data_IF_804220584409
#
_entry.id   IF_804220584409
#
_cell.length_a   1.000
_cell.length_b   1.000
_cell.length_c   1.000
_cell.angle_alpha   90.00
_cell.angle_beta   90.00
_cell.angle_gamma   90.00
#
_symmetry.space_group_name_H-M   'P 1'
#
loop_
_entity.id
_entity.type
_entity.pdbx_description
1 polymer ?
#
# COMPACT_ATOMS: atom_id res chain seq x y z
N UNK A 1 4.11 2.37 -28.51
CA UNK A 1 3.72 2.03 -27.16
C UNK A 1 4.31 2.83 -26.18
N UNK A 2 3.60 3.81 -25.39
CA UNK A 2 4.50 4.38 -23.72
C UNK A 2 4.59 3.14 -23.30
N UNK A 3 5.74 3.36 -22.51
CA UNK A 3 5.52 2.21 -20.97
C UNK A 3 4.73 2.70 -20.02
N UNK A 4 4.07 1.94 -19.42
CA UNK A 4 3.59 2.23 -18.51
C UNK A 4 3.95 2.31 -17.11
N UNK A 5 3.47 3.30 -16.26
CA UNK A 5 3.99 4.39 -14.95
C UNK A 5 3.30 3.25 -13.74
N UNK A 6 4.23 2.62 -13.04
CA UNK A 6 4.19 2.15 -11.60
C UNK A 6 4.28 2.96 -11.02
N UNK A 7 3.24 2.83 -10.10
CA UNK A 7 3.83 4.28 -8.81
C UNK A 7 3.63 3.19 -7.59
N UNK A 8 4.82 3.26 -6.38
CA UNK A 8 5.25 2.93 -5.23
C UNK A 8 4.95 3.66 -4.50
N UNK A 9 4.25 3.23 -3.29
CA UNK A 9 4.23 3.75 -1.91
C UNK A 9 4.33 3.01 -1.08
N UNK A 10 5.30 2.95 0.19
CA UNK A 10 6.14 2.49 0.93
C UNK A 10 5.60 3.00 2.59
N UNK A 11 5.85 2.42 3.90
CA UNK A 11 6.23 3.02 4.58
C UNK A 11 5.07 4.16 5.39
N UNK A 12 4.06 3.58 5.18
CA UNK A 12 3.12 5.12 5.36
C UNK A 12 2.69 5.17 6.66
N UNK A 13 2.82 4.04 7.87
CA UNK A 13 2.82 3.62 9.08
C UNK A 13 1.21 4.80 9.36
N UNK A 14 0.40 4.16 9.19
CA UNK A 14 -0.86 5.04 9.50
C UNK A 14 -1.22 4.69 10.86
N UNK A 15 -2.16 5.38 11.51
CA UNK A 15 -2.80 4.81 12.38
C UNK A 15 -4.55 4.54 12.09
N UNK A 16 -5.09 3.75 13.39
CA UNK A 16 -6.69 3.72 13.13
C UNK A 16 -7.11 5.73 13.71
N UNK A 17 -6.66 6.01 14.18
CA UNK A 17 -6.93 7.60 14.86
C UNK A 17 -6.14 8.53 13.23
N UNK A 18 -7.01 9.63 12.48
CA UNK A 18 -5.89 10.12 11.38
C UNK A 18 -5.35 11.02 12.08
N UNK A 19 -5.09 11.45 13.21
CA UNK A 19 -4.39 12.31 13.88
C UNK A 19 -3.60 11.67 14.59
N UNK A 20 -2.65 10.03 14.63
CA UNK A 20 -2.02 9.60 14.89
C UNK A 20 -0.49 10.24 13.94
N UNK A 21 0.57 10.00 14.86
CA UNK A 21 1.80 10.76 14.86
C UNK A 21 2.84 10.04 14.84
N UNK A 22 3.95 9.53 14.27
CA UNK A 22 4.81 9.30 14.34
C UNK A 22 6.29 10.07 14.19
N UNK A 23 7.18 10.02 14.85
CA UNK A 23 8.54 11.46 15.13
C UNK A 23 7.72 12.49 15.43
N UNK A 24 6.39 12.85 15.93
CA UNK A 24 5.99 14.07 15.52
C UNK A 24 5.19 14.95 14.58
N UNK A 25 5.22 13.84 13.19
CA UNK A 25 4.23 13.96 11.94
C UNK A 25 3.23 13.06 11.90
N UNK A 26 1.95 13.81 11.52
CA UNK A 26 0.59 13.20 11.21
C UNK A 26 0.78 12.81 10.16
N UNK A 27 0.92 10.87 10.49
CA UNK A 27 1.01 10.50 9.06
C UNK A 27 0.35 10.48 8.19
N UNK A 28 -1.18 10.43 8.29
CA UNK A 28 -2.07 10.53 7.30
C UNK A 28 -1.86 11.65 6.30
N UNK A 29 -1.88 12.82 7.21
CA UNK A 29 -1.60 14.43 6.57
C UNK A 29 0.04 14.25 5.58
N UNK A 30 0.76 13.53 6.18
CA UNK A 30 1.97 13.71 5.52
C UNK A 30 1.75 12.37 3.91
N UNK A 31 1.00 11.74 4.03
CA UNK A 31 0.59 10.72 2.54
C UNK A 31 -0.35 11.68 2.07
N UNK A 32 -1.29 12.36 2.63
CA UNK A 32 -1.89 12.95 1.72
C UNK A 32 -1.67 13.97 0.72
N UNK A 33 -0.19 14.88 1.34
CA UNK A 33 0.58 15.89 0.56
C UNK A 33 1.07 15.45 -0.54
N UNK A 34 1.74 13.82 -0.05
CA UNK A 34 2.43 13.26 -1.22
C UNK A 34 1.46 12.96 -2.39
N UNK A 35 0.37 12.26 -2.26
CA UNK A 35 -0.83 12.16 -2.98
C UNK A 35 -1.62 13.27 -4.14
N UNK A 36 -1.27 14.66 -3.32
CA UNK A 36 -1.67 15.79 -3.87
C UNK A 36 -0.68 16.20 -4.76
N UNK A 37 0.70 16.28 -4.33
CA UNK A 37 1.64 16.25 -4.99
C UNK A 37 1.55 15.27 -6.57
N UNK A 38 1.54 13.96 -6.49
CA UNK A 38 1.19 12.92 -7.85
C UNK A 38 0.14 13.21 -8.18
N UNK A 39 -1.38 13.99 -7.77
CA UNK A 39 -2.01 14.37 -8.93
C UNK A 39 -1.86 15.57 -9.80
N UNK A 40 -1.05 16.35 -9.19
CA UNK A 40 -0.91 17.55 -9.86
C UNK A 40 0.44 17.88 -11.36
N UNK A 41 1.06 16.32 -10.80
CA UNK A 41 2.68 16.37 -11.66
C UNK A 41 2.42 15.04 -12.44
N UNK A 42 1.69 14.46 -12.32
CA UNK A 42 1.77 12.63 -12.92
C UNK A 42 0.38 12.80 -13.44
N UNK A 43 1.04 12.87 -14.98
CA UNK A 43 -0.98 13.08 -15.73
C UNK A 43 -1.16 11.60 -15.98
N UNK A 44 -0.59 10.39 -16.25
CA UNK A 44 -0.72 9.01 -16.24
C UNK A 44 -0.01 8.44 -14.96
N UNK A 45 -1.18 7.29 -14.51
CA UNK A 45 -0.71 6.32 -13.74
C UNK A 45 -1.03 4.97 -13.97
N UNK A 46 -0.54 4.07 -14.37
CA UNK A 46 -1.61 2.56 -14.52
C UNK A 46 -1.91 2.03 -13.55
N UNK A 47 -1.06 1.92 -12.30
CA UNK A 47 -1.08 1.04 -11.13
C UNK A 47 -0.63 1.57 -10.11
N UNK A 48 -0.66 1.40 -8.92
CA UNK A 48 0.24 1.44 -7.45
C UNK A 48 0.13 0.36 -6.50
N UNK A 49 1.15 0.47 -6.18
CA UNK A 49 2.16 -0.69 -5.50
C UNK A 49 2.13 -0.19 -4.26
N UNK A 50 1.45 -0.76 -3.42
CA UNK A 50 2.05 -0.41 -1.51
C UNK A 50 2.75 -1.47 -0.97
N UNK A 51 3.93 -1.37 -0.56
CA UNK A 51 5.14 -2.07 -0.45
C UNK A 51 5.20 -2.06 1.04
N UNK A 52 4.32 -2.43 1.90
CA UNK A 52 4.26 -2.60 3.33
C UNK A 52 4.56 -1.80 4.51
N UNK A 53 4.74 -1.57 5.30
CA UNK A 53 4.33 -1.26 6.64
C UNK A 53 3.26 0.17 6.36
N UNK A 54 2.28 0.02 6.27
CA UNK A 54 1.18 0.52 5.44
C UNK A 54 0.25 1.11 7.06
N UNK A 55 0.29 0.17 7.87
CA UNK A 55 0.23 0.31 9.07
C UNK A 55 1.12 0.39 10.62
N UNK A 56 1.23 1.62 11.36
CA UNK A 56 1.89 1.56 12.37
C UNK A 56 1.37 0.56 13.83
N UNK A 57 -0.22 0.57 13.51
CA UNK A 57 -0.52 -0.12 15.29
C UNK A 57 -1.66 -1.49 14.46
N UNK A 58 -0.81 -1.89 13.23
CA UNK A 58 -1.70 -3.14 12.48
C UNK A 58 -3.29 -3.25 12.70
N UNK A 59 -3.95 -1.58 12.64
CA UNK A 59 -5.37 -1.80 13.40
C UNK A 59 -6.44 -1.83 11.95
N UNK A 60 -7.28 -2.57 11.63
CA UNK A 60 -8.25 -2.37 10.40
C UNK A 60 -8.77 -0.65 9.81
N UNK A 61 -8.66 0.23 10.90
CA UNK A 61 -9.06 0.99 10.42
C UNK A 61 -7.76 2.00 9.67
N UNK A 62 -6.68 1.61 10.15
CA UNK A 62 -5.48 2.27 9.51
C UNK A 62 -5.40 1.88 8.00
N UNK A 63 -5.92 0.32 7.70
CA UNK A 63 -5.70 0.10 6.34
C UNK A 63 -6.65 0.76 5.43
N UNK A 64 -8.45 0.58 5.89
CA UNK A 64 -9.24 1.75 5.53
C UNK A 64 -9.10 2.68 5.32
N UNK A 65 -7.95 3.86 6.29
CA UNK A 65 -7.50 5.00 6.51
C UNK A 65 -6.94 5.50 4.74
N UNK A 66 -5.89 4.46 4.88
CA UNK A 66 -4.85 4.43 3.40
C UNK A 66 -5.92 4.47 2.05
N UNK A 67 -6.85 2.84 2.35
CA UNK A 67 -7.55 3.28 1.23
C UNK A 67 -8.22 4.06 0.63
N UNK A 68 -8.52 4.67 1.56
CA UNK A 68 -9.79 6.02 1.30
C UNK A 68 -8.86 6.80 0.77
N UNK A 69 -7.39 7.20 1.33
CA UNK A 69 -6.54 8.22 0.69
C UNK A 69 -6.21 8.17 -0.38
N UNK A 70 -5.78 7.21 -1.22
CA UNK A 70 -5.46 6.96 -2.56
C UNK A 70 -6.65 6.52 -3.48
N UNK A 71 -7.98 6.56 -3.28
CA UNK A 71 -9.25 6.42 -3.97
C UNK A 71 -8.60 7.96 -4.71
N UNK A 72 -8.34 8.87 -4.79
CA UNK A 72 -7.70 10.51 -5.45
C UNK A 72 -7.36 10.22 -6.71
N UNK A 73 -6.22 9.04 -6.77
CA UNK A 73 -5.29 8.50 -7.73
C UNK A 73 -6.39 7.86 -8.66
N UNK A 74 -7.35 6.93 -8.75
CA UNK A 74 -8.62 6.71 -9.75
C UNK A 74 -7.70 5.62 -9.85
N UNK A 75 -6.85 4.95 -9.75
CA UNK A 75 -5.77 3.69 -9.95
C UNK A 75 -6.03 2.49 -9.61
N UNK A 76 -5.34 1.72 -10.21
CA UNK A 76 -5.65 0.23 -9.63
C UNK A 76 -4.72 -0.26 -8.23
N UNK A 77 -5.03 -0.78 -7.03
CA UNK A 77 -3.90 -0.60 -6.25
C UNK A 77 -4.10 -2.38 -5.77
N UNK A 78 -2.87 -2.24 -5.33
CA UNK A 78 -2.25 -3.82 -5.24
C UNK A 78 -1.60 -3.61 -3.88
N UNK A 79 -1.25 -4.34 -2.42
CA UNK A 79 -0.37 -3.83 -1.51
C UNK A 79 0.27 -5.72 -1.30
N UNK A 80 1.63 -5.62 -0.23
CA UNK A 80 1.98 -6.73 0.37
C UNK A 80 2.33 -5.65 1.81
N UNK A 81 2.21 -6.89 2.81
CA UNK A 81 2.09 -6.55 4.34
C UNK A 81 4.03 -6.44 4.23
N UNK A 82 4.43 -5.39 5.33
CA UNK A 82 5.59 -5.35 5.89
C UNK A 82 5.49 -5.87 7.13
N UNK A 83 6.24 -5.57 8.11
CA UNK A 83 6.50 -6.34 9.70
C UNK A 83 5.78 -5.62 10.75
N UNK A 84 5.34 -4.16 10.14
CA UNK A 84 4.04 -3.65 11.06
C UNK A 84 3.09 -4.24 10.74
N UNK A 85 2.19 -4.71 9.67
CA UNK A 85 1.42 -5.11 9.32
C UNK A 85 0.42 -6.49 9.63
N UNK A 86 -0.75 -6.53 9.74
CA UNK A 86 -1.48 -7.55 9.65
C UNK A 86 -1.59 -7.97 8.49
N UNK A 87 -1.14 -9.21 7.43
CA UNK A 87 -1.76 -9.66 6.41
C UNK A 87 -3.22 -9.88 6.66
N UNK A 88 -4.00 -10.73 7.83
CA UNK A 88 -5.37 -11.16 8.25
C UNK A 88 -6.01 -9.10 8.07
N UNK A 89 -5.41 -8.36 8.58
CA UNK A 89 -6.63 -6.99 8.45
C UNK A 89 -6.48 -6.44 7.09
N UNK A 90 -5.64 -6.78 6.34
CA UNK A 90 -5.61 -5.92 4.93
C UNK A 90 -6.19 -6.94 4.13
N UNK A 91 -5.99 -8.13 4.37
CA UNK A 91 -6.99 -9.08 3.37
C UNK A 91 -9.35 -8.83 3.83
N UNK A 92 -8.88 -8.55 5.13
CA UNK A 92 -10.46 -7.77 5.43
C UNK A 92 -10.61 -6.70 5.16
N UNK A 93 -9.96 -5.86 5.80
CA UNK A 93 -10.14 -4.74 4.77
C UNK A 93 -10.15 -4.06 3.33
N UNK A 94 -9.59 -4.85 2.74
CA UNK A 94 -9.97 -5.25 1.34
C UNK A 94 -10.89 -5.82 0.56
N UNK A 95 -11.87 -6.41 1.60
CA UNK A 95 -12.56 -7.62 0.97
C UNK A 95 -13.82 -7.11 -0.33
N UNK A 96 -13.83 -7.73 -1.32
CA UNK A 96 -14.76 -7.40 -2.48
C UNK A 96 -13.78 -6.67 -3.35
N UNK A 97 -12.13 -6.46 -3.27
CA UNK A 97 -11.20 -5.53 -4.13
C UNK A 97 -10.08 -6.32 -4.55
N UNK A 98 -9.10 -5.97 -5.62
CA UNK A 98 -8.37 -6.38 -6.07
C UNK A 98 -6.82 -6.49 -5.29
N UNK A 99 -7.03 -5.38 -4.07
CA UNK A 99 -5.73 -5.05 -3.41
C UNK A 99 -4.83 -6.36 -3.12
N UNK A 100 -5.37 -7.25 -2.66
CA UNK A 100 -4.05 -8.50 -1.95
C UNK A 100 -4.14 -9.76 -3.26
N UNK A 101 -4.15 -9.16 -4.84
CA UNK A 101 -4.29 -9.96 -5.96
C UNK A 101 -2.56 -10.00 -6.13
N UNK A 102 -1.85 -11.28 -6.23
CA UNK A 102 -0.97 -11.33 -6.26
C UNK A 102 -0.17 -11.37 -7.80
N UNK A 103 -0.52 -11.20 -8.55
CA UNK A 103 -0.44 -11.19 -9.79
C UNK A 103 -1.25 -9.84 -10.99
N UNK A 104 -0.67 -9.24 -11.41
CA UNK A 104 -1.50 -8.49 -12.16
C UNK A 104 -0.49 -8.05 -13.57
N UNK A 105 -1.29 -8.02 -14.83
CA UNK A 105 -0.78 -7.55 -15.88
C UNK A 105 -1.36 -6.18 -16.59
N UNK A 106 -0.15 -5.33 -16.60
CA UNK A 106 -0.06 -3.57 -17.13
C UNK A 106 0.28 -3.88 -18.50
N UNK A 107 -0.63 -3.17 -19.53
CA UNK A 107 0.68 -3.85 -20.70
C UNK A 107 1.30 -5.01 -21.19
N UNK A 108 2.17 -4.98 -21.54
CA UNK A 108 3.14 -6.01 -21.78
C UNK A 108 3.98 -6.79 -20.38
N UNK A 109 3.67 -5.78 -19.17
CA UNK A 109 4.67 -6.46 -18.18
C UNK A 109 3.61 -7.24 -16.89
N UNK A 110 4.15 -7.95 -16.66
CA UNK A 110 3.33 -8.76 -15.19
C UNK A 110 4.12 -8.25 -14.24
N UNK A 111 3.27 -7.99 -13.01
CA UNK A 111 3.75 -7.66 -12.26
C UNK A 111 3.49 -9.04 -11.40
N UNK A 112 4.17 -9.24 -10.20
CA UNK A 112 4.39 -10.55 -9.29
C UNK A 112 4.50 -9.76 -7.87
N UNK A 113 4.21 -10.45 -6.90
CA UNK A 113 3.58 -10.08 -5.76
C UNK A 113 4.08 -10.55 -4.49
N UNK A 114 5.49 -10.92 -3.99
CA UNK A 114 5.56 -11.48 -3.21
C UNK A 114 5.91 -11.44 -1.64
N UNK A 115 4.88 -11.84 -1.06
CA UNK A 115 4.65 -11.43 0.54
C UNK A 115 6.11 -12.23 1.25
N UNK A 116 7.61 -11.37 1.73
CA UNK A 116 8.26 -11.53 2.84
C UNK A 116 8.08 -11.80 4.14
N UNK A 117 7.03 -11.10 4.31
CA UNK A 117 6.69 -10.40 5.60
C UNK A 117 7.07 -12.17 7.04
N UNK A 118 7.95 -11.98 7.89
CA UNK A 118 7.62 -12.67 9.04
C UNK A 118 7.23 -11.83 10.15
N UNK A 119 6.25 -12.79 11.36
CA UNK A 119 5.52 -12.17 12.15
C UNK A 119 7.10 -11.92 13.04
N UNK A 120 6.25 -10.84 13.75
CA UNK A 120 7.64 -10.12 14.85
C UNK A 120 8.77 -10.22 14.27
N UNK A 121 9.20 -10.40 13.42
CA UNK A 121 10.63 -9.98 12.83
C UNK A 121 10.75 -8.74 11.96
N UNK A 122 11.66 -8.33 11.99
CA UNK A 122 12.02 -7.08 11.06
C UNK A 122 12.41 -7.17 9.14
N UNK A 123 13.11 -8.89 9.34
CA UNK A 123 13.77 -9.63 8.34
C UNK A 123 12.47 -10.33 7.27
N UNK A 124 12.94 -10.32 6.08
CA UNK A 124 12.04 -11.03 5.62
C UNK A 124 12.24 -12.24 4.87
N UNK A 125 11.92 -13.12 4.82
CA UNK A 125 11.80 -14.81 4.02
C UNK A 125 10.95 -14.87 3.26
N UNK A 126 11.31 -15.12 2.01
CA UNK A 126 10.22 -16.30 0.76
C UNK A 126 10.03 -17.54 1.22
N UNK A 127 8.80 -17.83 1.35
CA UNK A 127 8.24 -19.11 1.85
C UNK A 127 8.73 -19.99 0.19
N UNK A 128 8.51 -21.30 0.05
CA UNK A 128 8.62 -22.12 -1.26
C UNK A 128 7.38 -22.39 -1.72
N UNK A 129 6.18 -21.70 -0.74
CA UNK A 129 4.43 -21.46 -1.25
C UNK A 129 4.39 -20.45 -1.93
N UNK A 130 4.90 -19.40 -1.84
CA UNK A 130 4.84 -17.70 -2.30
C UNK A 130 5.23 -17.49 -3.57
#
# INVERSE_FOLDING_TARGET
MTPPVLLQVTDTHLFADPNGELHKMNTLNSLNRVLDFICCNESQIDCLIATGDIAQDSSLNAYKNFMLAIRKLKVSCFWIPGNHDSGRLMRRASTGTNYCQKQYTVANWQIVLLDTSVKQEVYGFLKEEE
#
